data_IF_271879195645
#
_entry.id   IF_271879195645
#
_cell.length_a   1.000
_cell.length_b   1.000
_cell.length_c   1.000
_cell.angle_alpha   90.00
_cell.angle_beta   90.00
_cell.angle_gamma   90.00
#
_symmetry.space_group_name_H-M   'P 1'
#
loop_
_entity.id
_entity.type
_entity.pdbx_description
1 polymer ?
#
# COMPACT_ATOMS: atom_id res chain seq x y z
N UNK A 1 4.89 20.70 39.82
CA UNK A 1 6.03 21.44 38.59
C UNK A 1 5.10 20.37 37.35
N UNK A 2 4.28 20.74 36.48
CA UNK A 2 4.26 20.05 34.86
C UNK A 2 5.62 19.92 34.29
N UNK A 3 6.18 18.98 33.98
CA UNK A 3 7.19 18.05 32.72
C UNK A 3 6.21 17.90 31.83
N UNK A 4 5.16 18.23 31.16
CA UNK A 4 4.73 18.04 29.85
C UNK A 4 6.05 17.92 28.67
N UNK A 5 6.27 16.51 28.90
CA UNK A 5 7.21 16.04 27.42
C UNK A 5 6.29 15.93 26.02
N UNK A 6 5.98 17.35 25.74
CA UNK A 6 5.50 17.46 24.14
C UNK A 6 6.75 16.79 23.00
N UNK A 7 6.22 15.54 22.73
CA UNK A 7 7.04 14.85 21.78
C UNK A 7 5.97 15.40 20.56
N UNK A 8 7.19 16.22 19.70
CA UNK A 8 6.76 16.92 18.47
C UNK A 8 5.76 16.38 17.30
N UNK A 9 4.87 16.91 16.83
CA UNK A 9 3.64 15.96 16.06
C UNK A 9 4.01 16.01 14.81
N UNK A 10 5.24 14.93 14.79
CA UNK A 10 5.65 14.75 13.54
C UNK A 10 5.14 12.92 13.74
N UNK A 11 3.92 12.63 12.68
CA UNK A 11 3.15 11.85 13.20
C UNK A 11 3.74 10.73 12.45
N UNK A 12 4.84 9.63 13.91
CA UNK A 12 5.53 8.44 13.65
C UNK A 12 4.31 7.02 13.75
N UNK A 13 4.38 6.78 12.14
CA UNK A 13 3.62 5.98 11.96
C UNK A 13 4.53 4.48 12.19
N UNK A 14 3.79 3.67 13.38
CA UNK A 14 4.19 2.35 13.58
C UNK A 14 5.59 1.74 12.69
N UNK A 15 6.18 1.03 13.55
CA UNK A 15 7.50 0.36 12.67
C UNK A 15 6.38 -1.04 11.73
N UNK A 16 5.39 -1.42 12.29
CA UNK A 16 4.30 -1.96 11.71
C UNK A 16 3.62 -1.80 10.62
N UNK A 17 3.03 -0.23 10.42
CA UNK A 17 2.80 0.32 9.62
C UNK A 17 3.16 0.92 8.22
N UNK A 18 4.26 1.18 8.40
CA UNK A 18 5.77 1.24 7.72
C UNK A 18 5.95 0.53 7.08
N UNK A 19 6.17 -0.92 7.70
CA UNK A 19 6.26 -2.13 6.58
C UNK A 19 4.98 -3.34 5.83
N UNK A 20 3.72 -2.23 6.58
CA UNK A 20 2.30 -2.44 5.59
C UNK A 20 2.26 -1.88 4.51
N UNK A 21 2.74 -0.70 4.31
CA UNK A 21 2.60 -0.13 3.14
C UNK A 21 3.91 -0.29 2.39
N UNK A 22 4.40 -0.84 2.79
CA UNK A 22 6.27 -1.39 1.73
C UNK A 22 5.35 -2.26 1.04
N UNK A 23 4.69 -3.34 2.30
CA UNK A 23 4.43 -4.36 1.70
C UNK A 23 3.12 -4.43 0.44
N UNK A 24 2.26 -3.58 0.93
CA UNK A 24 0.94 -3.26 -0.40
C UNK A 24 2.06 -3.09 -1.45
N UNK A 25 2.78 -1.67 -1.20
CA UNK A 25 3.70 -1.13 -2.59
C UNK A 25 4.17 -2.29 -3.45
N UNK A 26 4.62 -3.19 -2.94
CA UNK A 26 5.32 -4.57 -3.47
C UNK A 26 4.31 -5.60 -3.93
N UNK A 27 3.50 -5.77 -3.20
CA UNK A 27 1.97 -6.64 -3.87
C UNK A 27 1.82 -5.90 -5.18
N UNK A 28 1.12 -4.43 -5.14
CA UNK A 28 0.49 -3.79 -6.35
C UNK A 28 1.35 -3.66 -7.41
N UNK A 29 2.81 -3.40 -7.19
CA UNK A 29 3.72 -3.30 -7.92
C UNK A 29 3.81 -4.58 -9.01
N UNK A 30 3.76 -5.69 -8.35
CA UNK A 30 4.50 -6.59 -8.78
C UNK A 30 2.89 -7.43 -9.38
N UNK A 31 1.88 -7.42 -9.29
CA UNK A 31 0.96 -8.02 -9.65
C UNK A 31 -0.13 -7.21 -10.29
N UNK A 32 0.27 -5.96 -10.67
CA UNK A 32 -0.42 -4.89 -11.14
C UNK A 32 0.81 -4.86 -12.69
N UNK A 33 2.01 -4.71 -12.51
CA UNK A 33 3.04 -5.61 -13.15
C UNK A 33 3.08 -6.42 -14.72
N UNK A 34 2.19 -7.56 -13.69
CA UNK A 34 1.91 -8.84 -14.08
C UNK A 34 0.63 -9.25 -14.57
N UNK A 35 0.06 -7.83 -14.84
CA UNK A 35 -1.51 -7.91 -15.41
C UNK A 35 -2.22 -8.79 -14.86
N UNK A 36 -2.27 -8.86 -13.23
CA UNK A 36 -3.07 -9.88 -12.57
C UNK A 36 -4.06 -8.71 -11.58
N UNK A 37 -4.14 -7.30 -11.79
CA UNK A 37 -4.39 -6.46 -10.94
C UNK A 37 -5.22 -5.10 -12.17
N UNK A 38 -6.52 -4.71 -12.06
CA UNK A 38 -6.94 -3.91 -12.31
C UNK A 38 -6.30 -2.41 -12.44
N UNK A 39 -5.82 -1.61 -12.91
CA UNK A 39 -5.34 -0.65 -13.26
C UNK A 39 -4.70 -0.06 -14.24
N UNK A 40 -4.81 1.35 -14.09
CA UNK A 40 -4.06 2.11 -14.91
C UNK A 40 -3.24 3.47 -14.21
N UNK A 41 -2.19 4.17 -15.31
CA UNK A 41 -1.47 5.17 -14.71
C UNK A 41 -2.31 6.30 -14.98
N UNK A 42 -2.71 7.61 -13.92
CA UNK A 42 -3.26 7.86 -14.52
C UNK A 42 -2.11 9.65 -14.53
N UNK A 43 -1.97 10.46 -15.45
CA UNK A 43 -0.56 11.37 -15.36
C UNK A 43 -1.32 12.79 -14.71
N UNK A 44 -0.97 13.31 -14.02
CA UNK A 44 -1.34 14.69 -13.42
C UNK A 44 -0.89 15.73 -14.28
N UNK A 45 -1.03 16.78 -13.94
CA UNK A 45 -1.04 18.16 -14.91
C UNK A 45 -0.07 18.20 -14.74
N UNK A 46 0.89 18.41 -13.33
CA UNK A 46 2.71 18.95 -12.87
C UNK A 46 3.41 17.66 -13.43
N UNK A 47 3.06 16.84 -14.33
CA UNK A 47 3.69 15.56 -14.84
C UNK A 47 4.21 14.41 -13.80
N UNK A 48 3.51 14.60 -12.34
CA UNK A 48 3.18 13.14 -11.66
C UNK A 48 2.44 12.23 -12.29
N UNK A 49 2.42 11.08 -12.15
CA UNK A 49 1.70 9.86 -12.26
C UNK A 49 1.58 9.08 -11.00
N UNK A 50 0.08 9.07 -11.18
CA UNK A 50 -0.50 7.83 -9.72
C UNK A 50 -1.05 6.34 -10.82
N UNK A 51 -0.60 5.99 -10.05
CA UNK A 51 -1.37 4.37 -10.52
C UNK A 51 -3.19 4.36 -9.97
N UNK A 52 -4.06 4.34 -10.42
CA UNK A 52 -5.60 3.42 -10.11
C UNK A 52 -5.57 2.75 -10.22
N UNK A 53 -5.76 1.64 -9.58
CA UNK A 53 -6.14 0.55 -9.58
C UNK A 53 -7.68 0.43 -8.92
N UNK A 54 -8.32 -0.45 -9.54
CA UNK A 54 -9.47 -1.24 -8.94
C UNK A 54 -10.21 -2.09 -8.70
N UNK A 55 -10.73 -2.49 -8.06
CA UNK A 55 -11.27 -3.28 -6.72
C UNK A 55 -12.61 -3.55 -6.69
N UNK A 56 -13.34 -4.21 -5.51
CA UNK A 56 -14.86 -4.52 -5.25
C UNK A 56 -14.27 -5.45 -3.73
N UNK A 57 -15.11 -3.62 -3.36
CA UNK A 57 -15.49 -3.48 -1.91
C UNK A 57 -16.24 -5.30 -1.32
N UNK A 58 -16.86 -5.10 0.41
CA UNK A 58 -17.36 -6.67 0.72
C UNK A 58 -19.28 -6.52 -0.33
N UNK A 59 -19.32 -5.39 -0.37
CA UNK A 59 -20.71 -4.88 -0.44
C UNK A 59 -20.62 -4.86 -1.90
N UNK A 60 -20.10 -5.37 -2.57
CA UNK A 60 -20.14 -5.86 -4.12
C UNK A 60 -19.68 -4.31 -5.22
N UNK A 61 -19.15 -3.55 -4.56
CA UNK A 61 -19.67 -1.57 -5.10
C UNK A 61 -17.84 -1.47 -5.25
N UNK A 62 -17.84 -0.93 -6.77
CA UNK A 62 -16.65 -0.21 -7.23
C UNK A 62 -16.01 0.59 -5.98
N UNK A 63 -14.78 0.31 -5.97
CA UNK A 63 -13.87 0.96 -5.29
C UNK A 63 -12.32 1.49 -5.75
N UNK A 64 -11.97 2.45 -5.82
CA UNK A 64 -10.79 3.09 -6.79
C UNK A 64 -9.62 3.09 -5.87
N UNK A 65 -7.99 2.99 -5.38
CA UNK A 65 -7.00 3.30 -5.03
C UNK A 65 -5.88 3.90 -5.99
N UNK A 66 -5.30 4.58 -5.11
CA UNK A 66 -4.74 5.61 -5.84
C UNK A 66 -3.18 5.43 -5.20
N UNK A 67 -1.90 5.33 -5.91
CA UNK A 67 -0.74 5.43 -5.27
C UNK A 67 -0.03 5.94 -5.95
N UNK A 68 1.01 6.81 -5.65
CA UNK A 68 1.95 7.61 -6.22
C UNK A 68 2.48 7.00 -7.31
N UNK A 69 3.42 7.07 -8.54
CA UNK A 69 4.14 6.27 -9.18
C UNK A 69 5.09 7.13 -9.60
N UNK A 70 6.59 6.63 -9.95
CA UNK A 70 7.62 6.97 -10.76
C UNK A 70 7.29 6.70 -12.18
N UNK A 71 7.45 7.76 -12.85
CA UNK A 71 7.96 7.56 -14.38
C UNK A 71 8.50 6.47 -14.46
N UNK A 72 8.31 5.69 -15.76
CA UNK A 72 8.55 4.39 -16.32
C UNK A 72 10.31 3.88 -16.78
N UNK A 73 10.75 3.52 -15.53
CA UNK A 73 12.26 3.23 -16.38
C UNK A 73 12.76 2.71 -17.65
N UNK A 74 13.65 2.01 -17.89
CA UNK A 74 14.01 1.90 -18.75
C UNK A 74 13.56 0.64 -19.72
N UNK A 75 13.05 -0.29 -18.71
CA UNK A 75 12.23 -1.80 -18.89
C UNK A 75 10.96 -1.59 -18.57
N UNK A 76 9.89 0.12 -19.22
CA UNK A 76 8.61 0.35 -19.03
C UNK A 76 8.15 0.04 -17.58
N UNK A 77 8.72 -0.38 -16.91
CA UNK A 77 8.01 0.08 -15.54
C UNK A 77 8.44 0.79 -14.15
N UNK A 78 6.73 1.35 -13.81
CA UNK A 78 6.84 2.44 -12.69
C UNK A 78 6.97 1.99 -11.99
N UNK A 79 7.33 2.57 -10.60
CA UNK A 79 7.86 2.15 -9.51
C UNK A 79 6.75 2.67 -8.24
N UNK A 80 5.84 1.98 -7.60
CA UNK A 80 5.32 2.44 -7.37
C UNK A 80 5.82 3.32 -5.77
N UNK A 81 5.35 4.24 -5.28
CA UNK A 81 5.83 4.41 -3.55
C UNK A 81 4.41 5.33 -2.93
N UNK A 82 5.08 5.49 -1.41
CA UNK A 82 3.76 6.30 -0.94
C UNK A 82 2.60 5.46 -0.38
N UNK A 83 1.66 6.18 0.56
CA UNK A 83 0.81 5.56 0.47
C UNK A 83 -0.18 5.34 -0.16
N UNK A 84 -0.90 4.10 -0.22
CA UNK A 84 -2.05 3.88 -1.09
C UNK A 84 -3.42 4.68 0.19
N UNK A 85 -3.87 5.55 -0.82
CA UNK A 85 -5.46 6.06 -0.39
C UNK A 85 -6.40 5.51 -1.65
N UNK A 86 -7.63 5.21 -0.67
CA UNK A 86 -8.64 5.18 -1.14
C UNK A 86 -9.07 6.88 -1.94
N UNK A 87 -9.92 6.33 -3.15
CA UNK A 87 -9.81 7.79 -4.05
C UNK A 87 -10.80 8.70 -3.48
N UNK A 88 -12.46 7.70 -3.51
CA UNK A 88 -13.54 8.44 -2.43
C UNK A 88 -13.39 9.25 -1.47
N UNK A 89 -12.61 8.53 -0.43
CA UNK A 89 -12.35 9.31 0.71
C UNK A 89 -11.24 9.86 1.12
N UNK A 90 -9.97 9.92 0.21
CA UNK A 90 -8.83 10.56 0.44
C UNK A 90 -8.00 9.79 1.10
N UNK A 91 -8.77 9.06 1.99
CA UNK A 91 -7.94 8.87 2.72
C UNK A 91 -6.77 7.79 2.91
N UNK A 92 -5.18 7.79 3.49
CA UNK A 92 -4.35 6.80 3.04
C UNK A 92 -4.67 5.54 3.81
N UNK A 93 -4.84 4.59 3.57
CA UNK A 93 -4.34 3.27 4.49
C UNK A 93 -3.55 2.02 4.16
N UNK A 94 -3.27 1.46 5.89
CA UNK A 94 -1.83 0.59 5.57
C UNK A 94 -2.09 -1.10 6.29
N UNK A 95 -3.88 -0.90 6.03
CA UNK A 95 -4.87 -1.98 5.87
C UNK A 95 -4.54 -3.25 5.13
N UNK A 96 -3.60 -3.94 5.21
CA UNK A 96 -3.27 -4.81 4.26
C UNK A 96 -4.37 -5.88 3.49
N UNK A 97 -4.95 -6.01 4.60
CA UNK A 97 -6.67 -7.35 4.60
C UNK A 97 -7.52 -6.91 3.46
N UNK A 98 -7.90 -5.41 4.11
CA UNK A 98 -8.51 -4.63 3.05
C UNK A 98 -8.28 -4.71 1.74
N UNK A 99 -7.27 -3.76 1.68
CA UNK A 99 -6.68 -3.63 0.61
C UNK A 99 -6.68 -4.61 -0.60
N UNK A 100 -5.79 -5.70 0.16
CA UNK A 100 -5.67 -6.72 -0.80
C UNK A 100 -7.12 -7.63 -1.14
N UNK A 101 -7.61 -7.78 -0.24
CA UNK A 101 -9.27 -8.63 -0.14
C UNK A 101 -10.12 -7.75 -1.58
N UNK A 102 -10.16 -6.44 -1.51
CA UNK A 102 -10.63 -5.57 -1.98
C UNK A 102 -9.98 -5.52 -3.89
N UNK A 103 -8.77 -5.46 -4.05
CA UNK A 103 -8.21 -5.36 -5.18
C UNK A 103 -8.32 -7.07 -5.43
N UNK A 104 -8.53 -8.03 -5.00
CA UNK A 104 -8.62 -9.86 -5.66
C UNK A 104 -9.44 -9.96 -5.43
N UNK A 105 -10.93 -9.67 -4.98
CA UNK A 105 -12.04 -10.00 -4.76
C UNK A 105 -13.11 -10.31 -6.05
N UNK A 106 -12.36 -9.71 -7.70
CA UNK A 106 -12.99 -10.04 -9.04
C UNK A 106 -12.25 -11.03 -9.43
N UNK A 107 -10.93 -11.28 -9.02
CA UNK A 107 -10.11 -12.67 -9.11
C UNK A 107 -10.65 -13.50 -8.23
N UNK A 108 -11.40 -14.81 -8.68
CA UNK A 108 -11.95 -15.91 -8.01
C UNK A 108 -10.30 -16.39 -7.42
N UNK A 109 -10.01 -16.51 -6.09
CA UNK A 109 -8.90 -16.88 -5.47
C UNK A 109 -9.53 -17.80 -4.44
N UNK A 110 -9.44 -18.98 -4.58
CA UNK A 110 -9.46 -20.46 -3.88
C UNK A 110 -8.23 -20.33 -2.41
N UNK A 111 -7.69 -19.26 -2.56
CA UNK A 111 -6.23 -19.21 -1.62
C UNK A 111 -6.40 -17.64 -1.12
N UNK A 112 -7.47 -16.59 -1.31
CA UNK A 112 -7.33 -15.27 -1.26
C UNK A 112 -6.83 -14.87 0.35
N UNK A 113 -7.57 -15.43 1.57
CA UNK A 113 -7.36 -15.15 2.78
C UNK A 113 -5.85 -15.73 2.98
N UNK A 114 -5.18 -16.71 2.33
CA UNK A 114 -4.29 -17.57 3.18
C UNK A 114 -2.93 -16.26 2.15
N UNK A 115 -3.28 -15.66 1.05
CA UNK A 115 -2.40 -14.81 0.69
C UNK A 115 -2.68 -13.72 1.61
N UNK A 116 -3.50 -12.95 1.78
CA UNK A 116 -3.72 -12.22 2.63
C UNK A 116 -2.85 -11.87 4.40
N UNK A 117 -3.02 -13.71 5.07
CA UNK A 117 -1.80 -13.72 6.30
C UNK A 117 -0.25 -13.77 5.87
N UNK A 118 -0.27 -13.82 4.60
CA UNK A 118 1.16 -14.20 3.91
C UNK A 118 1.79 -12.87 4.12
N UNK A 119 0.76 -12.10 3.26
CA UNK A 119 1.26 -10.65 3.30
C UNK A 119 1.44 -9.56 4.49
N UNK A 120 0.49 -10.13 5.35
CA UNK A 120 0.41 -9.69 7.06
C UNK A 120 1.49 -10.43 7.78
N UNK A 121 2.45 -11.56 7.39
CA UNK A 121 3.23 -12.18 7.93
C UNK A 121 4.85 -11.70 8.09
N UNK A 122 4.34 -11.36 5.97
CA UNK A 122 5.74 -10.47 5.51
C UNK A 122 5.67 -8.72 6.43
N UNK A 123 5.03 -8.30 6.08
CA UNK A 123 4.83 -6.96 6.76
C UNK A 123 5.38 -6.82 8.57
N UNK A 124 4.89 -8.28 8.77
CA UNK A 124 5.67 -8.34 10.80
C UNK A 124 7.00 -8.62 10.66
N UNK A 125 7.43 -9.48 9.44
CA UNK A 125 8.97 -9.92 9.49
C UNK A 125 9.53 -8.55 9.21
N UNK A 126 9.08 -7.86 8.31
CA UNK A 126 9.76 -6.64 7.75
C UNK A 126 9.98 -5.12 9.02
N UNK A 127 8.35 -5.19 10.01
CA UNK A 127 8.64 -4.73 11.06
C UNK A 127 9.92 -4.74 12.05
N UNK A 128 9.77 -6.39 12.42
CA UNK A 128 11.00 -6.97 12.93
C UNK A 128 12.36 -6.95 13.00
N UNK A 129 12.42 -6.31 11.10
CA UNK A 129 13.92 -6.30 10.54
C UNK A 129 13.75 -4.52 10.64
N UNK A 130 13.71 -3.69 11.04
CA UNK A 130 13.52 -2.34 11.23
C UNK A 130 14.76 -2.49 12.53
N UNK A 131 16.20 -2.02 12.51
CA UNK A 131 17.16 -2.00 13.04
C UNK A 131 16.50 -1.25 14.68
N UNK A 132 16.55 -2.29 15.72
CA UNK A 132 16.39 -2.05 17.15
C UNK A 132 17.56 -0.33 17.31
N UNK A 133 17.35 0.54 18.05
CA UNK A 133 18.24 1.19 18.06
C UNK A 133 19.26 0.84 18.59
N UNK A 134 20.47 0.62 17.49
CA UNK A 134 22.03 0.68 18.44
C UNK A 134 21.83 1.30 19.44
N UNK A 135 22.38 0.19 20.48
CA UNK A 135 22.07 1.63 21.57
C UNK A 135 23.65 1.93 21.98
N UNK A 136 23.71 3.30 21.61
CA UNK A 136 25.17 3.86 21.69
C UNK A 136 25.57 3.58 23.31
#
# INVERSE_FOLDING_TARGET
>A
MDSSNQIPATGNKSFYAAAAERTLCQFIDAFWFAGALDGHLWRQADGKADLCSRGINEQGQAIEYRRAAHPANSFGRSRLHGPICEVCSGLGTDDIAVVTANLLRSHATQNGLRFINELTHTATIQACSYPWPARC
#
